data_IF_221630769828
#
_entry.id   IF_221630769828
#
_cell.length_a   1.000
_cell.length_b   1.000
_cell.length_c   1.000
_cell.angle_alpha   90.00
_cell.angle_beta   90.00
_cell.angle_gamma   90.00
#
_symmetry.space_group_name_H-M   'P 1'
#
loop_
_entity.id
_entity.type
_entity.pdbx_description
1 polymer ?
#
# COMPACT_ATOMS: atom_id res chain seq x y z
N UNK A 1 15.61 35.47 3.93
CA UNK A 1 14.85 34.58 3.57
C UNK A 1 13.25 34.34 4.27
N UNK A 2 12.08 34.12 3.70
CA UNK A 2 10.68 34.19 4.31
C UNK A 2 10.75 32.42 4.99
N UNK A 3 10.57 33.00 6.14
CA UNK A 3 10.43 31.73 7.31
C UNK A 3 9.72 30.38 6.35
N UNK A 4 9.74 29.25 6.38
CA UNK A 4 9.10 27.46 5.97
C UNK A 4 8.23 27.84 6.84
N UNK A 5 7.15 27.17 6.43
CA UNK A 5 5.65 26.82 7.14
C UNK A 5 5.90 25.54 7.57
N UNK A 6 5.61 25.32 8.80
CA UNK A 6 5.35 24.03 9.89
C UNK A 6 5.30 23.05 8.72
N UNK A 7 4.23 22.79 8.00
CA UNK A 7 4.01 22.31 7.29
C UNK A 7 4.94 21.90 6.17
N UNK A 8 5.74 23.02 5.49
CA UNK A 8 6.41 21.98 4.51
C UNK A 8 7.36 21.95 5.17
N UNK A 9 7.95 22.23 6.59
CA UNK A 9 9.50 21.82 7.23
C UNK A 9 8.90 20.09 6.93
N UNK A 10 7.89 19.71 7.70
CA UNK A 10 7.44 18.19 8.13
C UNK A 10 7.74 17.25 6.78
N UNK A 11 6.91 17.89 5.75
CA UNK A 11 7.14 17.39 4.55
C UNK A 11 8.86 17.08 3.62
N UNK A 12 9.69 18.26 4.06
CA UNK A 12 11.05 17.94 3.70
C UNK A 12 11.23 17.08 4.50
N UNK A 13 11.53 17.01 5.92
CA UNK A 13 12.06 15.71 6.71
C UNK A 13 11.29 14.32 6.71
N UNK A 14 9.94 14.48 5.87
CA UNK A 14 9.79 13.24 5.72
C UNK A 14 10.45 12.35 3.88
N UNK A 15 10.63 13.57 3.52
CA UNK A 15 11.93 12.81 2.16
C UNK A 15 13.12 13.10 2.50
N UNK A 16 13.81 13.74 3.45
CA UNK A 16 15.19 13.61 4.17
C UNK A 16 14.97 12.04 4.77
N UNK A 17 14.05 11.85 5.64
CA UNK A 17 13.62 9.92 5.57
C UNK A 17 13.41 9.16 5.05
N UNK A 18 12.78 9.06 3.96
CA UNK A 18 13.20 8.43 2.66
C UNK A 18 13.96 8.54 2.34
N UNK A 19 14.70 9.37 1.42
CA UNK A 19 16.26 9.15 1.17
C UNK A 19 17.16 8.01 2.10
N UNK A 20 16.97 8.66 3.19
CA UNK A 20 17.57 7.81 3.74
C UNK A 20 17.47 6.51 4.03
N UNK A 21 16.44 6.00 4.03
CA UNK A 21 15.66 4.69 3.91
C UNK A 21 16.11 4.05 2.79
N UNK A 22 16.38 4.67 1.21
CA UNK A 22 17.25 4.19 0.65
C UNK A 22 18.48 3.11 0.49
N UNK A 23 19.14 3.67 1.49
CA UNK A 23 20.57 3.45 1.79
C UNK A 23 20.37 2.06 2.51
N UNK A 24 21.18 0.79 1.51
CA UNK A 24 21.32 -0.59 2.14
C UNK A 24 21.34 -0.78 3.16
N UNK A 25 21.17 -1.22 4.62
CA UNK A 25 21.21 -1.42 5.67
C UNK A 25 22.41 -2.74 5.81
N UNK A 26 23.53 -2.51 6.13
CA UNK A 26 24.68 -2.99 6.35
C UNK A 26 24.38 -4.18 7.39
N UNK A 27 24.31 -5.55 7.36
CA UNK A 27 24.20 -6.57 8.19
C UNK A 27 22.48 -7.34 8.18
N UNK A 28 21.57 -6.78 7.48
CA UNK A 28 20.16 -7.08 7.72
C UNK A 28 20.25 -8.62 6.81
N UNK A 29 19.90 -9.45 6.75
CA UNK A 29 19.49 -10.67 5.83
C UNK A 29 18.24 -10.03 5.15
N UNK A 30 18.34 -9.99 3.99
CA UNK A 30 18.03 -10.07 2.10
C UNK A 30 17.32 -11.14 2.09
N UNK A 31 15.94 -11.35 1.12
CA UNK A 31 15.81 -12.34 0.76
C UNK A 31 16.50 -12.41 -0.45
N UNK A 32 17.05 -13.45 -0.91
CA UNK A 32 17.84 -13.40 -1.96
C UNK A 32 17.11 -14.32 -2.91
N UNK A 33 17.08 -14.27 -4.21
CA UNK A 33 16.15 -15.76 -5.02
C UNK A 33 17.31 -15.62 -6.49
N UNK A 34 17.80 -16.92 -7.25
CA UNK A 34 18.84 -17.47 -7.51
C UNK A 34 18.41 -16.98 -9.06
N UNK A 35 17.08 -17.79 -9.40
CA UNK A 35 16.18 -17.89 -10.46
C UNK A 35 15.58 -16.54 -11.31
N UNK A 36 15.97 -14.82 -10.62
CA UNK A 36 15.86 -14.12 -11.35
C UNK A 36 16.45 -13.46 -12.42
N UNK A 37 15.83 -13.98 -13.97
CA UNK A 37 16.04 -13.80 -14.83
C UNK A 37 17.42 -12.48 -14.89
N UNK A 38 18.52 -12.26 -15.38
CA UNK A 38 18.83 -11.03 -15.89
C UNK A 38 18.18 -10.29 -16.50
N UNK A 39 17.11 -10.64 -17.32
CA UNK A 39 15.73 -9.78 -17.66
C UNK A 39 14.72 -9.24 -17.15
N UNK A 40 14.41 -9.72 -16.18
CA UNK A 40 13.43 -9.56 -14.95
C UNK A 40 14.66 -7.73 -14.08
N UNK A 41 15.46 -8.55 -13.88
CA UNK A 41 16.23 -7.43 -13.14
C UNK A 41 16.77 -6.04 -13.60
N UNK A 42 16.72 -6.11 -14.94
CA UNK A 42 16.87 -5.26 -16.21
C UNK A 42 15.90 -4.70 -16.60
N UNK A 43 14.65 -5.09 -16.50
CA UNK A 43 13.45 -4.75 -16.53
C UNK A 43 12.60 -3.54 -15.42
N UNK A 44 12.91 -4.03 -13.85
CA UNK A 44 12.54 -3.57 -12.92
C UNK A 44 13.67 -2.10 -12.96
N UNK A 45 15.10 -2.15 -13.48
CA UNK A 45 16.22 -1.12 -12.92
C UNK A 45 15.22 0.26 -13.60
N UNK A 46 15.03 -0.71 -15.42
CA UNK A 46 14.23 0.26 -16.68
C UNK A 46 13.24 1.32 -16.39
N UNK A 47 12.09 -0.12 -15.02
CA UNK A 47 10.88 0.88 -14.82
C UNK A 47 11.24 1.70 -13.52
N UNK A 48 11.75 1.85 -12.90
CA UNK A 48 11.96 2.79 -11.58
C UNK A 48 12.72 4.18 -12.50
N UNK A 49 12.87 4.50 -13.30
CA UNK A 49 13.55 5.54 -13.88
C UNK A 49 12.01 6.14 -14.73
N UNK A 50 11.35 5.72 -15.43
CA UNK A 50 10.53 6.28 -16.09
C UNK A 50 9.38 5.78 -16.32
N UNK A 51 8.79 4.94 -15.02
CA UNK A 51 7.40 5.02 -14.85
C UNK A 51 6.79 5.48 -13.97
N UNK A 52 5.83 5.91 -13.60
CA UNK A 52 4.87 6.72 -12.90
C UNK A 52 5.11 5.68 -11.89
N UNK A 53 4.72 6.57 -10.49
CA UNK A 53 4.87 5.67 -9.21
C UNK A 53 3.18 4.71 -9.33
N UNK A 54 2.18 5.36 -9.70
CA UNK A 54 0.80 4.85 -9.34
C UNK A 54 0.81 3.59 -10.62
N UNK A 55 1.82 3.89 -11.77
CA UNK A 55 1.45 2.33 -12.52
C UNK A 55 2.60 1.08 -11.85
N UNK A 56 3.59 1.92 -10.95
CA UNK A 56 4.43 0.56 -10.56
C UNK A 56 3.75 -0.14 -9.27
N UNK A 57 2.71 0.86 -8.28
CA UNK A 57 2.23 0.29 -7.47
C UNK A 57 0.80 -0.35 -8.04
N UNK A 58 -0.07 -0.24 -8.96
CA UNK A 58 -1.22 -0.82 -9.27
C UNK A 58 -0.44 -2.49 -10.12
N UNK A 59 0.54 -2.59 -10.58
CA UNK A 59 0.95 -3.68 -11.05
C UNK A 59 1.74 -4.59 -9.99
N UNK A 60 2.09 -4.17 -9.02
CA UNK A 60 2.49 -4.85 -7.71
C UNK A 60 1.00 -5.10 -7.06
N UNK A 61 0.69 -4.31 -7.11
CA UNK A 61 -0.65 -4.81 -6.32
C UNK A 61 -1.83 -5.74 -6.97
N UNK A 62 -1.71 -5.28 -8.07
CA UNK A 62 -2.63 -6.65 -9.36
C UNK A 62 -1.61 -8.02 -9.24
N UNK A 63 -0.39 -7.94 -9.06
CA UNK A 63 0.34 -9.40 -9.10
C UNK A 63 -0.13 -10.31 -7.68
N UNK A 64 0.21 -9.12 -6.19
CA UNK A 64 -0.48 -9.87 -4.79
C UNK A 64 -1.72 -10.07 -4.92
N UNK A 65 -2.68 -9.45 -5.24
CA UNK A 65 -3.50 -9.59 -5.72
C UNK A 65 -4.08 -10.82 -6.49
N UNK A 66 -3.68 -11.25 -7.13
CA UNK A 66 -3.71 -12.31 -7.95
C UNK A 66 -3.05 -13.92 -7.51
N UNK A 67 -1.89 -13.60 -6.45
CA UNK A 67 -1.34 -14.72 -5.63
C UNK A 67 -2.25 -15.15 -4.51
N UNK A 68 -2.59 -13.71 -3.87
CA UNK A 68 -3.34 -13.80 -2.71
C UNK A 68 -4.72 -14.98 -3.49
N UNK A 69 -5.63 -14.48 -4.19
CA UNK A 69 -6.89 -15.13 -4.54
C UNK A 69 -6.67 -16.66 -5.08
N UNK A 70 -5.57 -16.69 -5.61
CA UNK A 70 -4.92 -18.07 -6.18
C UNK A 70 -4.74 -18.83 -4.90
N UNK A 71 -4.77 -18.56 -3.82
CA UNK A 71 -3.76 -19.44 -2.71
C UNK A 71 -4.49 -19.32 -1.53
N UNK A 72 -5.46 -18.15 -1.49
CA UNK A 72 -6.38 -18.50 -0.07
C UNK A 72 -8.02 -18.92 -0.93
N UNK A 73 -8.47 -19.21 -1.98
CA UNK A 73 -9.87 -19.57 -2.63
C UNK A 73 -8.89 -21.41 -2.51
N UNK A 74 -7.67 -21.51 -2.24
CA UNK A 74 -7.38 -23.13 -2.40
C UNK A 74 -7.03 -23.81 -1.02
N UNK A 75 -6.55 -23.20 -0.20
CA UNK A 75 -5.95 -23.49 1.14
C UNK A 75 -6.75 -22.64 2.04
N UNK A 76 -7.80 -22.84 3.25
CA UNK A 76 -7.71 -22.28 4.32
C UNK A 76 -7.01 -22.09 5.35
N UNK A 77 -5.98 -23.00 5.63
CA UNK A 77 -5.01 -22.55 6.53
C UNK A 77 -4.14 -21.71 5.82
N UNK A 78 -4.22 -20.32 6.15
CA UNK A 78 -3.23 -19.26 6.10
C UNK A 78 -1.89 -19.49 6.02
N UNK A 79 -1.36 -20.15 6.95
CA UNK A 79 0.01 -21.03 7.44
C UNK A 79 0.51 -21.10 6.38
N UNK A 80 1.90 -20.34 6.04
CA UNK A 80 3.15 -20.51 5.43
C UNK A 80 2.71 -19.88 3.93
N UNK A 81 1.71 -18.92 3.75
CA UNK A 81 1.32 -18.39 2.18
C UNK A 81 2.45 -16.94 2.26
N UNK A 82 3.11 -16.50 3.03
CA UNK A 82 3.81 -15.08 2.70
C UNK A 82 5.01 -15.72 2.48
N UNK A 83 5.94 -16.19 2.63
CA UNK A 83 7.22 -16.52 2.21
C UNK A 83 7.30 -17.10 0.62
N UNK A 84 6.17 -18.16 0.31
CA UNK A 84 6.36 -18.42 -1.00
C UNK A 84 5.61 -17.03 -1.97
N UNK A 85 4.43 -16.40 -1.11
CA UNK A 85 4.48 -15.16 -2.07
C UNK A 85 5.39 -13.97 -2.17
N UNK A 86 6.30 -13.94 -1.38
CA UNK A 86 6.80 -12.70 -1.67
C UNK A 86 8.14 -13.06 -2.55
N UNK A 87 8.59 -14.16 -2.31
CA UNK A 87 9.43 -15.28 -3.48
C UNK A 87 8.84 -15.10 -4.96
N UNK A 88 7.83 -15.32 -4.83
CA UNK A 88 7.18 -15.18 -6.33
C UNK A 88 7.11 -14.08 -6.92
N UNK A 89 7.08 -12.66 -6.05
CA UNK A 89 6.84 -11.09 -6.61
C UNK A 89 8.74 -11.03 -6.87
N UNK A 90 9.17 -11.73 -6.48
CA UNK A 90 10.81 -11.47 -6.36
C UNK A 90 11.19 -12.14 -7.90
N UNK A 91 10.61 -13.58 -7.85
CA UNK A 91 11.22 -13.59 -8.82
C UNK A 91 10.63 -13.17 -10.31
N UNK A 92 9.18 -12.53 -10.32
CA UNK A 92 8.33 -11.99 -11.21
C UNK A 92 8.66 -11.06 -11.87
N UNK A 93 10.11 -10.38 -10.86
CA UNK A 93 10.38 -8.59 -11.05
C UNK A 93 9.64 -8.10 -10.65
N UNK A 94 8.39 -7.99 -9.58
CA UNK A 94 7.99 -6.96 -9.31
C UNK A 94 8.10 -6.38 -7.49
N UNK A 95 8.96 -6.74 -7.23
CA UNK A 95 10.28 -6.32 -6.46
C UNK A 95 11.54 -7.08 -6.37
N UNK A 96 12.67 -5.80 -6.28
CA UNK A 96 13.96 -5.93 -6.37
C UNK A 96 14.34 -7.37 -5.85
N UNK A 97 15.75 -7.72 -6.34
CA UNK A 97 16.35 -9.07 -5.25
C UNK A 97 16.82 -8.61 -4.42
N UNK A 98 17.19 -8.86 -3.43
CA UNK A 98 18.44 -8.64 -2.49
C UNK A 98 17.69 -7.28 -1.69
N UNK A 99 16.52 -6.75 -1.47
CA UNK A 99 16.51 -5.22 -1.40
C UNK A 99 15.25 -5.97 -0.13
N UNK A 100 14.46 -6.79 0.14
CA UNK A 100 13.44 -6.70 1.20
C UNK A 100 14.12 -7.81 2.21
N UNK A 101 13.98 -6.85 3.02
CA UNK A 101 14.80 -7.99 4.44
C UNK A 101 13.37 -9.30 5.02
N UNK A 102 14.01 -10.82 4.98
CA UNK A 102 13.57 -11.90 5.59
C UNK A 102 12.54 -11.61 6.48
N UNK A 103 12.63 -10.83 7.60
CA UNK A 103 11.45 -9.79 8.71
C UNK A 103 10.80 -9.91 8.45
N UNK A 104 10.66 -9.02 6.78
CA UNK A 104 9.04 -9.10 6.10
C UNK A 104 8.25 -9.81 5.50
N UNK A 105 8.74 -11.33 5.61
CA UNK A 105 8.18 -11.92 5.64
C UNK A 105 6.97 -12.54 6.97
N UNK A 106 7.49 -12.12 7.63
CA UNK A 106 6.53 -12.54 9.14
C UNK A 106 5.80 -11.60 9.07
N UNK A 107 5.85 -10.00 8.74
CA UNK A 107 4.99 -9.05 9.03
C UNK A 107 3.76 -9.21 7.71
N UNK A 108 4.11 -10.00 6.33
CA UNK A 108 3.25 -10.13 5.62
C UNK A 108 2.54 -11.49 5.88
N UNK A 109 3.30 -12.04 6.64
CA UNK A 109 2.19 -13.31 7.42
C UNK A 109 1.16 -12.91 8.06
N UNK A 110 1.40 -11.82 8.80
CA UNK A 110 0.49 -11.36 10.05
C UNK A 110 -0.66 -10.79 8.97
N UNK A 111 -0.64 -10.18 7.92
CA UNK A 111 -1.77 -9.22 7.41
C UNK A 111 -2.32 -10.39 6.96
N UNK A 112 -1.90 -11.46 5.95
CA UNK A 112 -2.71 -12.35 5.63
C UNK A 112 -3.14 -12.90 6.84
N UNK A 113 -2.69 -13.44 7.72
CA UNK A 113 -3.59 -14.06 8.96
C UNK A 113 -5.11 -13.10 9.32
N UNK A 114 -4.68 -11.86 9.34
CA UNK A 114 -5.35 -10.73 9.72
C UNK A 114 -7.00 -11.04 9.17
N UNK A 115 -6.87 -11.01 7.35
CA UNK A 115 -7.64 -11.19 6.47
C UNK A 115 -8.16 -12.35 6.63
N UNK A 116 -7.72 -13.38 6.46
CA UNK A 116 -8.22 -14.74 6.38
C UNK A 116 -9.56 -14.46 7.75
N UNK A 117 -8.84 -14.37 8.86
CA UNK A 117 -9.74 -14.15 10.10
C UNK A 117 -11.09 -13.44 9.91
N UNK A 118 -10.59 -11.94 8.59
CA UNK A 118 -12.40 -11.04 8.40
C UNK A 118 -13.02 -12.17 7.89
N UNK A 119 -12.50 -13.47 7.04
CA UNK A 119 -13.58 -14.00 6.13
C UNK A 119 -13.99 -15.15 6.78
N UNK A 120 -13.10 -15.49 7.63
CA UNK A 120 -13.70 -16.74 8.27
C UNK A 120 -14.89 -16.04 9.29
N UNK A 121 -15.21 -14.74 9.98
CA UNK A 121 -15.65 -14.31 11.02
C UNK A 121 -17.34 -13.73 10.40
N UNK A 122 -17.21 -13.69 8.71
CA UNK A 122 -18.33 -13.28 7.81
C UNK A 122 -19.25 -13.65 8.24
N UNK A 123 -20.48 -12.99 8.89
CA UNK A 123 -21.57 -13.52 8.89
C UNK A 123 -22.47 -13.85 7.99
N UNK A 124 -22.30 -13.45 6.94
CA UNK A 124 -23.38 -13.56 5.20
C UNK A 124 -23.31 -15.11 5.20
N UNK A 125 -24.65 -15.77 5.15
CA UNK A 125 -24.90 -16.81 4.60
C UNK A 125 -25.18 -16.98 2.83
N UNK A 126 -25.12 -15.53 2.31
CA UNK A 126 -25.22 -15.70 0.96
C UNK A 126 -23.93 -15.69 -0.04
N UNK A 127 -24.20 -16.74 -0.85
CA UNK A 127 -22.74 -16.99 -1.89
C UNK A 127 -22.27 -15.50 -2.41
N UNK A 128 -23.67 -14.73 -3.35
CA UNK A 128 -22.89 -14.25 -3.44
C UNK A 128 -21.69 -12.71 -2.90
N UNK A 129 -22.82 -12.49 -1.42
CA UNK A 129 -21.92 -11.66 -0.62
C UNK A 129 -21.00 -11.81 -0.19
N UNK A 130 -20.66 -13.13 -0.41
CA UNK A 130 -19.41 -14.01 0.47
C UNK A 130 -18.35 -13.47 -0.79
N UNK A 131 -18.41 -13.92 -2.19
CA UNK A 131 -17.88 -13.37 -2.91
C UNK A 131 -17.33 -12.31 -3.46
N UNK A 132 -18.01 -11.32 -3.23
CA UNK A 132 -17.48 -9.68 -2.92
C UNK A 132 -17.09 -9.15 -2.16
N UNK A 133 -17.37 -9.92 -0.97
CA UNK A 133 -16.84 -9.66 0.57
C UNK A 133 -15.29 -10.12 0.34
N UNK A 134 -15.58 -11.44 -0.32
CA UNK A 134 -13.39 -12.20 -1.06
C UNK A 134 -12.72 -11.07 -1.68
N UNK A 135 -13.36 -10.60 -3.17
CA UNK A 135 -12.84 -9.76 -3.73
C UNK A 135 -12.19 -8.49 -3.04
N UNK A 136 -13.26 -8.03 -2.16
CA UNK A 136 -12.95 -6.11 -1.84
C UNK A 136 -11.82 -6.78 -0.94
N UNK A 137 -12.07 -7.53 -0.09
CA UNK A 137 -10.72 -8.05 1.17
C UNK A 137 -9.53 -8.14 0.48
N UNK A 138 -9.58 -9.40 -0.78
CA UNK A 138 -8.44 -9.53 -1.40
C UNK A 138 -7.91 -8.37 -1.68
N UNK A 139 -8.57 -7.59 -2.29
CA UNK A 139 -8.03 -6.22 -2.80
C UNK A 139 -7.45 -5.34 -1.76
N UNK A 140 -7.72 -4.97 -0.34
CA UNK A 140 -7.55 -4.24 0.39
C UNK A 140 -5.77 -5.52 0.76
N UNK A 141 -6.10 -6.06 1.42
CA UNK A 141 -4.88 -7.05 1.56
C UNK A 141 -3.53 -7.04 0.50
N UNK A 142 -3.63 -7.16 -0.39
CA UNK A 142 -2.81 -6.72 -1.60
C UNK A 142 -2.67 -5.08 -1.63
N UNK A 143 -3.12 -4.09 -1.20
CA UNK A 143 -2.31 -2.60 -0.80
C UNK A 143 -1.42 -2.76 0.48
N UNK A 144 -2.39 -3.67 1.54
CA UNK A 144 -1.06 -3.47 2.54
C UNK A 144 -0.04 -4.27 2.52
N UNK A 145 0.10 -5.55 2.09
CA UNK A 145 1.04 -5.99 1.74
C UNK A 145 2.30 -5.39 0.31
N UNK A 146 1.56 -4.46 -0.43
CA UNK A 146 1.70 -3.97 -1.15
C UNK A 146 3.11 -2.65 -0.94
N UNK A 147 1.95 -2.07 0.56
CA UNK A 147 2.84 -1.00 1.68
C UNK A 147 3.63 -1.39 1.97
N UNK A 148 3.67 -2.59 3.05
CA UNK A 148 4.99 -2.99 4.07
C UNK A 148 6.12 -3.74 2.92
N UNK A 149 5.95 -3.23 1.96
CA UNK A 149 7.16 -4.44 1.17
C UNK A 149 7.48 -3.20 0.41
N UNK A 150 7.04 -2.15 -0.11
CA UNK A 150 7.67 -0.82 -0.55
C UNK A 150 7.06 0.15 0.02
N UNK A 151 7.02 0.77 1.11
CA UNK A 151 6.41 2.00 1.80
C UNK A 151 6.42 3.07 0.80
N UNK A 152 5.50 3.89 1.05
CA UNK A 152 5.26 4.96 -0.19
C UNK A 152 5.17 6.29 0.47
N UNK A 153 6.53 6.84 1.27
CA UNK A 153 7.01 7.40 2.42
C UNK A 153 6.53 9.17 1.82
N UNK A 154 7.16 9.09 0.17
CA UNK A 154 7.29 10.31 -0.43
C UNK A 154 5.72 11.10 -0.78
N UNK A 155 5.20 9.70 -1.26
CA UNK A 155 3.68 9.99 -1.98
C UNK A 155 2.47 10.46 -0.33
N UNK A 156 3.03 9.63 0.31
CA UNK A 156 2.21 9.55 1.55
C UNK A 156 2.27 11.28 2.18
N UNK A 157 3.46 11.86 1.96
CA UNK A 157 4.15 13.15 2.76
C UNK A 157 3.29 14.11 1.71
N UNK A 158 3.38 14.02 0.14
CA UNK A 158 2.80 15.11 -0.24
C UNK A 158 1.24 14.96 0.01
N UNK A 159 0.73 13.71 0.07
CA UNK A 159 -0.89 13.79 0.09
C UNK A 159 -1.13 14.33 1.29
N UNK A 160 -0.24 14.00 2.33
CA UNK A 160 -1.10 14.49 3.95
C UNK A 160 -0.54 16.06 3.63
N UNK A 161 0.83 16.69 3.39
CA UNK A 161 0.70 18.34 2.77
C UNK A 161 -0.37 18.94 1.97
N UNK A 162 -0.84 18.30 0.70
CA UNK A 162 -1.72 18.99 0.46
C UNK A 162 -3.13 18.99 0.53
N UNK A 163 -3.53 17.82 1.43
CA UNK A 163 -4.66 17.72 2.31
C UNK A 163 -5.04 19.01 3.34
N UNK A 164 -3.77 19.06 3.98
CA UNK A 164 -3.67 19.93 4.96
C UNK A 164 -3.54 21.47 4.43
N UNK A 165 -3.13 21.78 3.11
CA UNK A 165 -3.29 23.04 2.50
C UNK A 165 -4.51 23.36 1.69
N UNK A 166 -5.42 21.77 1.48
CA UNK A 166 -6.49 22.33 0.85
C UNK A 166 -7.37 22.00 1.84
N UNK A 167 -7.20 21.55 2.69
CA UNK A 167 -8.57 21.59 4.16
C UNK A 167 -8.96 23.21 4.30
N UNK A 168 -7.87 24.08 4.95
CA UNK A 168 -7.64 25.57 4.85
C UNK A 168 -8.13 26.37 3.91
N UNK A 169 -8.16 26.35 2.13
CA UNK A 169 -8.60 26.80 1.26
C UNK A 169 -9.99 26.51 0.50
N UNK A 170 -10.54 25.38 1.11
CA UNK A 170 -11.78 24.98 0.44
C UNK A 170 -12.66 24.98 1.30
N UNK A 171 -13.32 25.75 1.79
CA UNK A 171 -14.83 26.40 1.85
C UNK A 171 -15.74 25.38 1.40
N UNK A 172 -16.76 25.10 2.42
CA UNK A 172 -17.88 24.39 1.90
C UNK A 172 -19.09 25.27 1.93
N UNK A 173 -20.08 24.77 1.40
CA UNK A 173 -21.26 25.75 1.14
C UNK A 173 -22.17 24.93 2.51
N UNK A 174 -22.33 26.58 3.14
CA UNK A 174 -23.14 26.22 4.33
C UNK A 174 -24.82 25.20 4.38
N UNK A 175 -25.29 25.54 2.64
CA UNK A 175 -26.33 24.73 2.51
C UNK A 175 -25.87 22.74 2.77
N UNK A 176 -25.29 22.75 2.08
CA UNK A 176 -24.57 21.59 2.51
C UNK A 176 -24.54 21.01 4.30
N UNK A 177 -25.20 20.16 4.69
CA UNK A 177 -25.26 19.49 5.79
C UNK A 177 -24.07 18.97 6.14
N UNK A 178 -22.57 18.93 5.83
CA UNK A 178 -21.56 17.90 6.09
C UNK A 178 -21.19 18.05 7.14
N UNK A 179 -20.77 17.75 8.07
CA UNK A 179 -19.89 17.58 9.19
C UNK A 179 -18.25 18.04 8.43
N UNK A 180 -17.81 18.69 9.55
CA UNK A 180 -16.07 18.94 9.50
C UNK A 180 -15.41 17.61 9.02
N UNK A 181 -16.02 16.43 10.06
CA UNK A 181 -15.33 14.95 9.72
C UNK A 181 -15.41 14.76 8.24
N UNK A 182 -16.60 14.84 7.56
CA UNK A 182 -17.15 14.57 6.26
C UNK A 182 -16.37 15.29 5.24
N UNK A 183 -15.80 16.57 5.63
CA UNK A 183 -15.60 17.50 4.64
C UNK A 183 -14.38 16.80 4.33
N UNK A 184 -13.19 16.74 5.95
CA UNK A 184 -12.02 16.35 5.79
C UNK A 184 -11.54 14.78 5.48
N UNK A 185 -12.91 14.54 5.37
CA UNK A 185 -12.61 12.63 4.36
C UNK A 185 -12.80 13.09 2.68
N UNK A 186 -13.82 13.47 2.46
CA UNK A 186 -13.70 13.88 1.10
C UNK A 186 -12.54 14.87 0.83
N UNK A 187 -12.14 15.97 1.54
CA UNK A 187 -10.70 16.16 0.62
C UNK A 187 -9.70 15.79 0.50
N UNK A 188 -9.89 14.51 1.74
CA UNK A 188 -8.46 13.75 1.78
C UNK A 188 -8.41 12.78 0.16
N UNK A 189 -9.94 12.60 0.22
CA UNK A 189 -10.19 10.93 -1.29
C UNK A 189 -9.64 12.19 -2.36
N UNK A 190 -10.50 13.67 -2.46
CA UNK A 190 -9.69 14.54 -3.33
C UNK A 190 -8.35 14.80 -3.80
N UNK A 191 -7.78 14.85 -3.02
CA UNK A 191 -6.19 14.99 -3.29
C UNK A 191 -5.26 13.46 -3.62
N UNK A 192 -5.93 12.34 -3.02
CA UNK A 192 -5.56 11.06 -3.37
C UNK A 192 -5.66 11.08 -4.79
N UNK A 193 -6.88 11.14 -5.91
CA UNK A 193 -7.04 11.17 -6.71
C UNK A 193 -6.63 12.50 -7.49
N UNK A 194 -6.05 13.69 -7.05
CA UNK A 194 -5.60 15.00 -7.94
C UNK A 194 -4.59 14.35 -8.25
N UNK A 195 -3.55 13.82 -6.88
CA UNK A 195 -2.13 13.74 -7.16
C UNK A 195 -1.32 12.42 -7.82
N UNK A 196 -2.03 11.70 -7.42
CA UNK A 196 -1.83 10.13 -8.03
C UNK A 196 -2.94 9.09 -8.74
N UNK A 197 -3.84 9.97 -8.73
CA UNK A 197 -4.99 9.25 -9.37
C UNK A 197 -5.20 7.60 -8.68
N UNK A 198 -5.41 7.61 -7.37
CA UNK A 198 -5.27 6.16 -6.48
C UNK A 198 -6.88 5.49 -6.85
N UNK A 199 -6.12 4.22 -6.83
CA UNK A 199 -7.89 3.10 -7.48
C UNK A 199 -8.70 3.13 -6.13
N UNK A 200 -9.93 2.95 -6.37
CA UNK A 200 -10.45 2.81 -5.19
C UNK A 200 -10.28 1.92 -4.19
N UNK A 201 -9.72 0.61 -3.92
CA UNK A 201 -8.85 0.00 -3.08
C UNK A 201 -7.74 0.31 -2.23
N UNK A 202 -6.79 1.76 -2.85
CA UNK A 202 -5.89 2.00 -2.14
C UNK A 202 -6.50 3.27 -1.47
N UNK A 203 -7.22 3.82 -2.01
CA UNK A 203 -8.43 4.89 -1.18
C UNK A 203 -8.68 4.31 -0.33
N UNK A 204 -9.47 2.97 -0.30
CA UNK A 204 -10.37 2.31 1.08
C UNK A 204 -9.43 1.80 2.17
N UNK A 205 -8.47 1.60 1.81
CA UNK A 205 -6.84 1.21 2.58
C UNK A 205 -6.75 2.25 3.27
N UNK A 206 -6.14 3.75 3.13
CA UNK A 206 -5.95 4.50 3.43
C UNK A 206 -7.10 4.70 4.18
N UNK A 207 -8.24 4.99 4.10
CA UNK A 207 -9.31 5.42 4.76
C UNK A 207 -9.51 3.94 5.92
N UNK A 208 -9.22 3.17 6.00
CA UNK A 208 -9.47 2.24 7.00
C UNK A 208 -8.36 2.70 7.86
N UNK A 209 -6.70 2.72 7.37
CA UNK A 209 -5.59 2.84 8.57
C UNK A 209 -6.35 4.51 8.60
N UNK A 210 -7.04 5.20 8.91
CA UNK A 210 -6.99 6.54 9.00
C UNK A 210 -7.92 6.68 10.01
N UNK A 211 -9.22 5.67 10.26
CA UNK A 211 -10.44 5.19 10.83
C UNK A 211 -10.05 4.62 12.29
N UNK A 212 -9.06 3.30 11.60
CA UNK A 212 -8.24 2.27 12.71
C UNK A 212 -6.72 2.19 12.89
N UNK A 213 -6.68 3.27 13.81
CA UNK A 213 -5.27 3.19 14.19
C UNK A 213 -4.69 2.22 14.16
N UNK A 214 -4.75 1.20 14.65
CA UNK A 214 -4.62 -0.36 14.86
C UNK A 214 -4.38 -1.04 13.49
N UNK A 215 -4.66 -0.85 12.58
CA UNK A 215 -5.05 -1.33 11.52
C UNK A 215 -3.91 -1.80 10.66
N UNK A 216 -2.50 -1.50 10.80
CA UNK A 216 -1.39 -1.86 10.60
C UNK A 216 -0.91 -2.95 11.42
#
# INVERSE_FOLDING_TARGET
MPELTSNTQKLIQRYISWHQSLQTKEGIPTIHVDEVVSRVASFYEKIRGVIDWREEHLLRKAAIERILKRRLFLRKDGKELAEPLVYELIRGGHFPNDKIPESKIKDVQKIIDKYVFFLEKSPSSEERQKLNLYDWLSSIAACEIEEILSPPIRENALIEYMEEEMRKRIKVNEKLSLSEEEKNIQIYIAVQKALFKLDPPIISFHLLKRKFPNWN
#
